data_IF_709683875264
#
_entry.id   IF_709683875264
#
_cell.length_a   1.000
_cell.length_b   1.000
_cell.length_c   1.000
_cell.angle_alpha   90.00
_cell.angle_beta   90.00
_cell.angle_gamma   90.00
#
_symmetry.space_group_name_H-M   'P 1'
#
loop_
_entity.id
_entity.type
_entity.pdbx_description
1 polymer ?
#
# COMPACT_ATOMS: atom_id res chain seq x y z
N UNK A 1 -25.15 11.92 4.75
CA UNK A 1 -24.11 11.14 4.69
C UNK A 1 -22.91 10.78 3.13
N UNK A 2 -22.04 11.66 3.33
CA UNK A 2 -21.06 11.44 2.34
C UNK A 2 -20.56 10.40 2.10
N UNK A 3 -20.90 9.29 1.16
CA UNK A 3 -20.01 8.08 0.92
C UNK A 3 -18.65 8.21 -0.24
N UNK A 4 -17.87 8.11 0.18
CA UNK A 4 -16.52 8.54 -0.33
C UNK A 4 -16.73 6.72 -1.84
N UNK A 5 -16.90 7.52 -2.76
CA UNK A 5 -17.24 6.49 -3.56
C UNK A 5 -15.36 6.14 -4.50
N UNK A 6 -14.82 5.26 -4.34
CA UNK A 6 -13.54 4.83 -4.45
C UNK A 6 -13.14 4.68 -6.04
N UNK A 7 -12.78 5.84 -6.61
CA UNK A 7 -11.83 5.72 -7.94
C UNK A 7 -11.70 4.37 -9.11
N UNK A 8 -12.39 4.23 -9.61
CA UNK A 8 -11.66 2.91 -10.82
C UNK A 8 -10.79 3.90 -11.58
N UNK A 9 -9.60 3.24 -10.75
CA UNK A 9 -8.21 2.99 -11.01
C UNK A 9 -7.66 1.23 -11.89
N UNK A 10 -7.68 1.42 -12.71
CA UNK A 10 -6.68 -0.03 -13.28
C UNK A 10 -5.63 0.16 -12.61
N UNK A 11 -5.00 -0.93 -12.40
CA UNK A 11 -3.69 -0.94 -11.48
C UNK A 11 -2.74 -1.16 -13.10
N UNK A 12 -1.46 -0.64 -13.00
CA UNK A 12 -0.56 -1.31 -14.85
C UNK A 12 0.35 -2.02 -13.84
N UNK A 13 0.24 -2.26 -12.79
CA UNK A 13 0.94 -3.53 -12.22
C UNK A 13 0.35 -4.44 -11.20
N UNK A 14 1.11 -5.92 -11.18
CA UNK A 14 0.67 -7.26 -10.72
C UNK A 14 1.24 -6.84 -9.13
N UNK A 15 0.30 -6.36 -8.61
CA UNK A 15 0.80 -6.83 -6.85
C UNK A 15 0.31 -8.38 -6.41
N UNK A 16 0.78 -9.15 -6.68
CA UNK A 16 0.91 -10.58 -5.95
C UNK A 16 0.22 -10.47 -5.07
N UNK A 17 0.42 -10.84 -3.87
CA UNK A 17 0.51 -11.28 -2.96
C UNK A 17 -0.41 -9.66 -1.41
N UNK A 18 -0.69 -8.91 -1.25
CA UNK A 18 -1.49 -8.04 -0.34
C UNK A 18 -0.22 -7.95 0.37
N UNK A 19 0.16 -6.34 0.22
CA UNK A 19 1.20 -6.31 1.16
C UNK A 19 0.71 -5.82 2.01
N UNK A 20 1.48 -5.92 3.26
CA UNK A 20 0.88 -5.46 4.71
C UNK A 20 0.32 -3.78 5.04
N UNK A 21 -0.25 -4.00 5.86
CA UNK A 21 -0.53 -2.12 6.03
C UNK A 21 0.67 -1.63 6.63
N UNK A 22 0.48 -0.06 6.86
CA UNK A 22 1.80 0.68 7.40
C UNK A 22 2.44 0.96 7.25
N UNK A 23 3.48 1.66 8.01
CA UNK A 23 4.74 2.54 7.04
C UNK A 23 6.48 1.52 6.69
N UNK A 24 6.62 1.47 5.61
CA UNK A 24 7.66 0.45 5.42
C UNK A 24 8.92 1.40 4.45
N UNK A 25 9.89 1.08 4.65
CA UNK A 25 11.22 1.68 3.71
C UNK A 25 10.84 0.55 2.68
N UNK A 26 10.42 1.14 1.41
CA UNK A 26 10.49 0.44 0.24
C UNK A 26 11.31 0.87 -0.68
N UNK A 27 12.02 0.17 -1.96
CA UNK A 27 12.54 0.59 -3.42
C UNK A 27 12.06 0.77 -4.04
N UNK A 28 12.08 1.77 -5.24
CA UNK A 28 11.32 1.59 -6.53
C UNK A 28 11.88 0.38 -7.45
N UNK A 29 11.28 0.01 -7.91
CA UNK A 29 11.76 -1.60 -8.42
C UNK A 29 11.88 -1.39 -9.50
N UNK A 30 10.60 -0.61 -10.14
CA UNK A 30 10.34 -0.15 -11.69
C UNK A 30 9.51 0.97 -12.05
N UNK A 31 9.62 1.71 -13.01
CA UNK A 31 8.73 2.67 -13.37
C UNK A 31 7.84 2.33 -15.03
N UNK A 32 6.28 2.48 -15.27
CA UNK A 32 6.08 2.08 -16.27
C UNK A 32 4.84 3.25 -17.04
N UNK A 33 5.14 3.29 -18.12
CA UNK A 33 4.20 4.16 -18.94
C UNK A 33 3.68 4.22 -19.94
N UNK A 34 2.67 4.30 -20.27
CA UNK A 34 1.57 4.02 -20.88
C UNK A 34 1.35 5.19 -21.59
N UNK A 35 1.53 5.61 -22.88
CA UNK A 35 1.12 6.67 -23.70
C UNK A 35 0.38 6.47 -24.70
N UNK A 36 -0.51 7.31 -25.07
CA UNK A 36 -1.79 7.54 -25.88
C UNK A 36 -2.77 6.72 -25.54
N UNK A 37 -3.13 6.50 -24.21
CA UNK A 37 -4.70 5.72 -23.48
C UNK A 37 -5.67 6.81 -23.84
N UNK A 38 -6.77 6.34 -24.46
CA UNK A 38 -8.36 7.33 -24.75
C UNK A 38 -8.26 7.42 -23.70
N UNK A 39 -9.10 8.37 -23.19
CA UNK A 39 -9.66 8.41 -22.21
C UNK A 39 -10.87 9.51 -22.56
N UNK A 40 -12.36 9.19 -22.04
CA UNK A 40 -13.87 10.13 -22.76
C UNK A 40 -13.31 10.95 -21.53
N UNK A 41 -13.54 12.28 -21.57
CA UNK A 41 -13.27 13.99 -21.31
C UNK A 41 -14.84 13.41 -20.48
N UNK A 42 -14.72 13.71 -18.95
CA UNK A 42 -15.90 14.30 -18.01
C UNK A 42 -16.79 15.39 -19.09
N UNK A 43 -18.00 14.69 -19.49
CA UNK A 43 -19.32 15.66 -19.82
C UNK A 43 -19.16 16.05 -21.32
N UNK A 44 -18.34 15.13 -22.20
CA UNK A 44 -18.07 15.16 -23.56
C UNK A 44 -17.62 13.77 -24.27
N UNK A 45 -18.05 13.59 -25.98
CA UNK A 45 -17.94 12.72 -26.37
C UNK A 45 -16.60 12.83 -27.12
N UNK A 46 -15.47 13.65 -26.60
CA UNK A 46 -14.44 14.04 -26.86
C UNK A 46 -13.57 12.62 -26.20
N UNK A 47 -12.69 11.90 -26.70
CA UNK A 47 -11.30 11.17 -26.53
C UNK A 47 -9.83 11.78 -26.09
N UNK A 48 -9.82 12.36 -25.31
CA UNK A 48 -8.80 12.51 -25.00
C UNK A 48 -7.83 11.62 -24.83
N UNK A 49 -6.41 11.57 -25.86
CA UNK A 49 -5.28 10.70 -25.32
C UNK A 49 -3.90 11.58 -24.23
N UNK A 50 -4.16 10.66 -23.05
CA UNK A 50 -3.23 10.99 -21.66
C UNK A 50 -2.47 9.73 -21.68
N UNK A 51 -1.69 10.29 -22.03
CA UNK A 51 -0.06 9.59 -21.06
C UNK A 51 -0.23 9.21 -19.71
N UNK A 52 -0.21 8.00 -19.38
CA UNK A 52 -0.10 7.29 -18.00
C UNK A 52 1.37 7.27 -17.76
N UNK A 53 1.71 6.78 -16.49
CA UNK A 53 2.64 6.82 -15.59
C UNK A 53 2.17 5.93 -14.17
N UNK A 54 2.70 4.91 -13.82
CA UNK A 54 2.84 4.40 -12.47
C UNK A 54 4.36 3.67 -12.48
N UNK A 55 4.24 3.68 -10.45
CA UNK A 55 5.85 3.39 -9.61
C UNK A 55 5.18 1.80 -9.14
N UNK A 56 6.50 1.20 -8.90
CA UNK A 56 5.80 0.10 -8.25
C UNK A 56 7.05 -0.04 -7.70
N UNK A 57 6.98 -0.32 -6.08
CA UNK A 57 7.65 -0.39 -5.10
C UNK A 57 7.51 -1.71 -4.53
N UNK A 58 9.31 -2.07 -4.05
CA UNK A 58 9.08 -3.38 -3.35
C UNK A 58 9.20 -3.13 -1.81
N UNK A 59 8.79 -3.67 -0.97
CA UNK A 59 8.96 -3.22 0.80
C UNK A 59 9.23 -4.73 0.61
N UNK A 60 9.96 -5.04 2.40
CA UNK A 60 10.11 -6.24 2.95
C UNK A 60 8.94 -5.70 4.42
N UNK A 61 8.50 -6.65 4.68
CA UNK A 61 7.72 -6.76 6.04
C UNK A 61 8.59 -7.18 6.99
N UNK A 62 8.36 -6.91 8.13
CA UNK A 62 9.17 -7.16 9.59
C UNK A 62 9.94 -8.89 9.87
N UNK A 63 8.79 -9.67 8.99
CA UNK A 63 9.36 -11.30 8.93
C UNK A 63 10.38 -11.64 7.05
N UNK A 64 11.11 -10.32 7.05
CA UNK A 64 11.83 -10.15 5.62
C UNK A 64 11.04 -10.81 4.17
N UNK A 65 9.77 -11.13 4.48
CA UNK A 65 8.84 -11.13 3.11
C UNK A 65 8.98 -10.44 2.18
N UNK A 66 9.14 -10.35 0.72
CA UNK A 66 9.13 -9.76 -0.27
C UNK A 66 8.01 -9.13 -0.52
N UNK A 67 7.59 -7.93 -0.47
CA UNK A 67 5.86 -7.70 -1.16
C UNK A 67 6.01 -6.25 -1.73
N UNK A 68 5.46 -6.44 -2.90
CA UNK A 68 5.20 -5.55 -3.80
C UNK A 68 4.06 -4.47 -3.57
N UNK A 69 4.08 -3.21 -4.03
CA UNK A 69 3.50 -2.09 -3.88
C UNK A 69 3.11 -1.16 -4.96
N UNK A 70 1.85 -1.11 -5.79
CA UNK A 70 2.15 -0.08 -7.29
C UNK A 70 1.25 1.07 -6.87
N UNK A 71 1.61 1.70 -7.71
CA UNK A 71 1.22 3.45 -6.73
C UNK A 71 -0.16 3.26 -8.17
N UNK A 72 -1.05 4.48 -7.67
CA UNK A 72 -2.29 4.36 -8.57
C UNK A 72 -1.42 4.80 -10.46
N UNK A 73 -2.24 4.74 -10.97
CA UNK A 73 -2.23 5.61 -12.57
C UNK A 73 -2.13 7.41 -12.27
N UNK A 74 -1.00 7.71 -12.74
CA UNK A 74 -0.80 9.19 -12.81
C UNK A 74 -1.26 9.56 -14.20
N UNK A 75 -1.64 10.76 -14.49
CA UNK A 75 -1.31 11.77 -15.78
C UNK A 75 -0.01 12.25 -15.64
N UNK A 76 0.81 11.72 -16.75
CA UNK A 76 2.40 12.18 -17.11
C UNK A 76 2.05 13.82 -17.43
N UNK A 77 2.22 14.97 -16.55
CA UNK A 77 2.40 16.15 -16.66
C UNK A 77 3.13 16.64 -15.53
N UNK A 78 3.51 17.32 -16.14
CA UNK A 78 4.78 18.58 -15.48
C UNK A 78 3.72 19.62 -14.64
N UNK A 79 2.65 19.73 -14.72
CA UNK A 79 1.58 20.69 -13.99
C UNK A 79 2.18 20.64 -12.45
N UNK A 80 2.24 21.74 -11.86
CA UNK A 80 2.46 22.01 -10.03
C UNK A 80 1.13 21.32 -9.54
N UNK A 81 0.28 21.37 -9.96
CA UNK A 81 -1.46 20.74 -10.21
C UNK A 81 -1.73 19.41 -10.02
N UNK A 82 -0.69 18.81 -10.96
CA UNK A 82 -0.85 17.36 -11.39
C UNK A 82 -0.52 16.77 -10.15
N UNK A 83 -1.51 15.49 -10.08
CA UNK A 83 -1.04 14.34 -8.87
C UNK A 83 0.06 13.87 -8.61
N UNK A 84 1.14 14.05 -10.39
CA UNK A 84 2.35 13.57 -10.63
C UNK A 84 3.14 14.02 -9.99
N UNK A 85 3.38 15.49 -9.99
CA UNK A 85 4.09 16.51 -9.21
C UNK A 85 3.49 16.78 -8.04
N UNK A 86 2.28 16.44 -7.38
CA UNK A 86 2.31 16.36 -6.08
C UNK A 86 3.04 14.90 -5.64
N UNK A 87 3.05 14.12 -6.01
CA UNK A 87 3.56 12.64 -5.32
C UNK A 87 5.02 12.51 -5.83
N UNK A 88 5.50 12.86 -6.79
CA UNK A 88 7.18 13.54 -7.07
C UNK A 88 7.83 14.07 -6.21
N UNK A 89 7.08 15.28 -5.69
CA UNK A 89 7.31 16.77 -4.56
C UNK A 89 7.25 15.91 -3.07
N UNK A 90 6.62 14.72 -2.85
CA UNK A 90 6.63 14.39 -1.76
C UNK A 90 7.20 13.29 -1.12
N UNK A 91 7.58 12.54 -2.27
CA UNK A 91 8.82 11.80 -2.51
C UNK A 91 10.04 12.16 -2.61
N UNK A 92 10.58 13.19 -3.02
CA UNK A 92 12.10 14.03 -3.10
C UNK A 92 11.48 14.97 -1.76
N UNK A 93 11.17 15.43 -1.47
CA UNK A 93 10.96 16.47 -0.07
C UNK A 93 10.84 17.92 -0.68
N UNK A 94 11.15 18.04 -2.75
CA UNK A 94 11.58 19.25 -2.81
C UNK A 94 10.70 19.33 -4.37
N UNK A 95 10.35 20.28 -5.15
CA UNK A 95 9.95 20.55 -6.42
C UNK A 95 10.85 19.94 -7.54
N UNK A 96 10.78 19.24 -8.16
CA UNK A 96 10.80 18.32 -9.35
C UNK A 96 11.46 19.19 -10.43
N UNK A 97 12.78 18.96 -10.72
CA UNK A 97 13.11 20.03 -12.00
C UNK A 97 12.22 19.73 -12.99
N UNK A 98 11.97 20.73 -14.05
CA UNK A 98 11.09 20.61 -15.38
C UNK A 98 12.07 20.08 -16.02
N UNK A 99 11.69 18.99 -17.32
CA UNK A 99 13.09 18.53 -17.51
C UNK A 99 13.92 17.47 -17.20
N UNK A 100 13.64 17.27 -15.62
CA UNK A 100 14.53 15.88 -15.12
C UNK A 100 13.69 14.34 -15.52
N UNK A 101 14.54 13.44 -15.43
CA UNK A 101 13.82 12.42 -15.63
C UNK A 101 13.66 11.61 -14.70
N UNK A 102 12.00 11.45 -14.27
CA UNK A 102 11.71 10.58 -13.11
C UNK A 102 12.05 9.43 -13.14
N UNK A 103 12.52 8.43 -14.11
CA UNK A 103 13.29 7.58 -14.37
C UNK A 103 14.63 6.87 -13.46
N UNK A 104 15.44 8.11 -13.45
CA UNK A 104 16.14 8.00 -12.24
C UNK A 104 15.90 7.68 -10.87
N UNK A 105 14.27 7.60 -10.41
CA UNK A 105 13.95 7.36 -9.24
C UNK A 105 13.93 5.81 -9.10
N UNK A 106 14.48 4.91 -10.01
CA UNK A 106 14.16 3.38 -10.36
C UNK A 106 15.60 3.13 -9.30
N UNK A 107 15.22 2.54 -8.40
CA UNK A 107 16.57 2.11 -6.58
C UNK A 107 16.12 2.84 -5.66
N UNK A 108 15.69 3.93 -6.14
CA UNK A 108 15.44 5.10 -4.63
C UNK A 108 14.96 4.29 -3.93
N UNK A 109 15.06 4.63 -2.49
CA UNK A 109 14.60 4.43 -1.02
C UNK A 109 13.18 5.43 -0.78
N UNK A 110 12.45 5.29 -0.48
CA UNK A 110 11.09 5.83 0.26
C UNK A 110 10.27 5.41 0.80
N UNK A 111 10.13 6.14 2.04
CA UNK A 111 9.12 5.99 2.85
C UNK A 111 7.68 5.77 2.32
N UNK A 112 6.80 4.74 2.84
CA UNK A 112 5.72 4.56 2.32
C UNK A 112 4.71 3.91 2.88
N UNK A 113 3.65 4.42 3.33
CA UNK A 113 2.89 4.46 3.76
C UNK A 113 1.66 4.10 3.12
N UNK A 114 1.51 2.15 3.01
CA UNK A 114 0.41 1.28 2.91
C UNK A 114 -0.55 1.60 3.17
N UNK A 115 -1.55 1.36 2.79
CA UNK A 115 -3.30 1.32 3.35
C UNK A 115 -4.00 0.02 2.72
N UNK A 116 -5.11 -0.99 3.19
CA UNK A 116 -5.89 -1.34 2.26
C UNK A 116 -7.07 -0.82 1.71
N UNK A 117 -6.89 -0.66 0.92
CA UNK A 117 -8.40 -0.17 -0.10
C UNK A 117 -9.06 -0.97 -0.68
N UNK A 118 -10.58 -0.81 0.07
CA UNK A 118 -11.67 -1.79 -0.04
C UNK A 118 -12.11 -1.57 -1.90
N UNK A 119 -12.19 -2.61 -3.25
CA UNK A 119 -12.52 -2.76 -4.31
C UNK A 119 -13.52 -2.58 -4.48
N UNK A 120 -13.51 -1.04 -4.96
CA UNK A 120 -14.67 -0.84 -5.59
C UNK A 120 -15.33 -2.25 -6.56
N UNK A 121 -15.04 -3.13 -7.50
CA UNK A 121 -15.52 -4.13 -8.38
C UNK A 121 -15.60 -5.61 -7.81
N UNK A 122 -15.32 -5.46 -6.59
CA UNK A 122 -15.56 -6.80 -5.66
C UNK A 122 -15.56 -6.42 -4.46
N UNK A 123 -17.31 -6.19 -3.80
CA UNK A 123 -16.99 -6.20 -2.71
C UNK A 123 -16.54 -7.16 -1.67
N UNK A 124 -15.58 -6.90 -0.66
CA UNK A 124 -14.69 -8.13 -0.38
C UNK A 124 -13.61 -7.89 0.00
N UNK A 125 -13.10 -7.74 -1.60
CA UNK A 125 -11.89 -7.81 -1.70
C UNK A 125 -10.96 -6.14 -1.29
N UNK A 126 -9.92 -6.24 -0.58
CA UNK A 126 -9.20 -5.45 -0.46
C UNK A 126 -7.74 -4.91 -1.45
N UNK A 127 -7.32 -4.42 -1.54
CA UNK A 127 -5.69 -4.19 -2.22
C UNK A 127 -4.93 -2.97 -1.41
N UNK A 128 -3.61 -2.99 -1.84
CA UNK A 128 -2.54 -2.69 -0.95
C UNK A 128 -2.60 -1.19 -1.86
N UNK A 129 -2.44 0.09 -1.32
CA UNK A 129 -2.96 0.86 -1.86
C UNK A 129 -1.61 2.06 -1.29
N UNK A 130 -1.13 3.01 -1.76
CA UNK A 130 0.26 3.98 -1.14
C UNK A 130 -1.05 5.05 -1.23
N UNK A 131 -0.74 5.25 0.49
CA UNK A 131 -1.30 6.45 1.25
C UNK A 131 -0.83 7.80 1.04
N UNK A 132 0.73 7.50 1.44
CA UNK A 132 1.68 8.41 1.56
C UNK A 132 2.99 8.20 0.99
N UNK A 133 3.93 8.88 0.69
CA UNK A 133 5.60 8.80 0.10
C UNK A 133 6.18 9.85 0.96
N UNK A 134 7.11 10.05 1.20
CA UNK A 134 8.51 10.77 1.55
C UNK A 134 9.56 9.84 2.03
N UNK A 135 10.57 11.24 1.56
CA UNK A 135 12.40 10.74 1.19
C UNK A 135 12.58 10.01 2.63
N UNK A 136 13.32 9.29 2.47
CA UNK A 136 13.72 8.49 3.55
C UNK A 136 14.81 9.50 4.23
N UNK A 137 14.57 9.75 6.14
CA UNK A 137 15.42 10.87 6.09
C UNK A 137 16.84 10.25 7.21
N UNK A 138 17.47 10.63 6.65
CA UNK A 138 19.10 10.03 7.34
C UNK A 138 19.35 9.52 8.49
N UNK A 139 19.52 8.85 8.85
CA UNK A 139 19.41 7.59 9.80
C UNK A 139 18.12 6.92 10.46
N UNK A 140 16.93 7.27 9.15
CA UNK A 140 15.87 6.72 9.26
C UNK A 140 16.26 4.98 9.05
N UNK A 141 16.35 4.16 9.96
CA UNK A 141 16.27 2.49 9.96
C UNK A 141 15.15 2.11 10.55
N UNK A 142 14.94 1.19 9.54
CA UNK A 142 13.16 0.16 10.26
C UNK A 142 13.84 0.18 11.15
N UNK A 143 13.67 0.29 13.03
CA UNK A 143 14.21 -0.59 13.90
C UNK A 143 14.06 -2.17 13.75
N UNK A 144 14.96 -3.23 14.22
CA UNK A 144 15.06 -3.90 13.96
C UNK A 144 14.14 -4.71 14.70
N UNK A 145 12.95 -5.50 14.15
CA UNK A 145 12.56 -6.32 14.92
C UNK A 145 12.84 -6.91 15.90
N UNK A 146 12.04 -6.62 16.89
CA UNK A 146 12.17 -7.08 18.37
C UNK A 146 12.25 -8.64 18.45
N UNK A 147 13.21 -8.83 18.97
CA UNK A 147 12.93 -10.87 18.85
C UNK A 147 11.66 -11.03 19.20
N UNK A 148 10.83 -11.97 18.52
CA UNK A 148 9.34 -12.31 19.28
C UNK A 148 9.74 -12.63 20.44
N UNK A 149 8.89 -11.61 21.24
CA UNK A 149 8.92 -12.61 22.65
C UNK A 149 8.37 -14.15 22.62
N UNK A 150 9.14 -15.12 22.95
CA UNK A 150 8.76 -16.41 23.11
C UNK A 150 7.11 -15.87 23.69
N UNK A 151 6.19 -16.62 22.94
CA UNK A 151 4.21 -16.67 23.11
C UNK A 151 4.56 -17.89 24.39
N UNK A 152 4.53 -17.60 25.40
CA UNK A 152 4.25 -18.17 26.93
C UNK A 152 3.65 -18.96 26.12
N UNK A 153 3.52 -20.55 26.32
CA UNK A 153 3.20 -21.47 26.37
C UNK A 153 1.76 -21.67 26.47
N UNK A 154 0.73 -21.87 25.85
CA UNK A 154 -0.61 -22.04 26.44
C UNK A 154 -0.95 -22.76 27.66
N UNK A 155 -1.07 -21.66 28.98
CA UNK A 155 -1.36 -22.43 30.02
C UNK A 155 -2.17 -24.08 30.55
N UNK A 156 -1.74 -24.93 31.04
CA UNK A 156 -2.16 -26.43 30.70
C UNK A 156 -3.97 -26.05 31.31
N UNK A 157 -5.24 -26.57 30.55
CA UNK A 157 -6.44 -26.53 30.77
C UNK A 157 -6.25 -26.86 32.55
N UNK A 158 -7.40 -26.12 32.66
CA UNK A 158 -8.31 -26.53 34.24
C UNK A 158 -8.89 -27.51 34.28
N UNK A 159 -8.72 -28.54 34.53
CA UNK A 159 -9.25 -29.78 34.74
C UNK A 159 -10.64 -29.36 35.54
N UNK A 160 -11.86 -29.58 35.29
CA UNK A 160 -13.33 -29.61 35.80
C UNK A 160 -13.18 -30.27 37.21
N UNK A 161 -13.21 -30.21 38.67
CA UNK A 161 -13.54 -30.30 39.88
C UNK A 161 -14.46 -31.97 39.82
N UNK A 162 -14.52 -32.68 40.19
CA UNK A 162 -15.62 -34.13 40.28
C UNK A 162 -16.91 -33.18 40.76
N UNK A 163 -17.96 -34.03 40.49
CA UNK A 163 -19.17 -34.54 40.58
C UNK A 163 -19.57 -34.70 42.10
N UNK A 164 -20.63 -33.61 42.33
CA UNK A 164 -21.55 -33.20 43.62
C UNK A 164 -22.16 -34.52 43.91
N UNK A 165 -22.06 -35.63 44.43
CA UNK A 165 -22.65 -36.79 44.64
C UNK A 165 -23.82 -36.41 46.01
N UNK A 166 -25.23 -35.63 45.48
CA UNK A 166 -26.17 -35.14 46.38
C UNK A 166 -27.24 -36.83 46.39
N UNK A 167 -27.55 -37.45 47.93
CA UNK A 167 -28.44 -37.58 48.30
C UNK A 167 -29.55 -38.90 47.61
N UNK A 168 -29.70 -39.47 47.90
CA UNK A 168 -30.61 -40.40 48.78
C UNK A 168 -30.53 -41.58 49.57
N UNK A 169 -30.65 -41.54 51.03
CA UNK A 169 -31.15 -42.55 52.25
C UNK A 169 -32.66 -42.26 52.26
N UNK A 170 -33.48 -43.55 52.45
CA UNK A 170 -33.39 -44.50 53.51
C UNK A 170 -33.79 -45.79 53.36
N UNK A 171 -33.77 -46.48 54.17
CA UNK A 171 -34.19 -47.64 55.15
C UNK A 171 -33.88 -49.24 54.31
#
# INVERSE_FOLDING_TARGET
>A
MAILTAPKTTQMFETGELAPKGTFIASCIDIKDVFGVERRKFQSEETEKVDLTAFLFGLRDKQGKPSKVASRSFRISGNEKSNLFAFLKAWLGEAPKMGWDYMELKGCKALLTVEHIPSAKNPGQVYAGIASISPVPEGYQVPPSAPAQPQAAPAPAAAPAPEDEGDELPF
#
